data_IF_043999163233
#
_entry.id   IF_043999163233
#
_cell.length_a   1.000
_cell.length_b   1.000
_cell.length_c   1.000
_cell.angle_alpha   90.00
_cell.angle_beta   90.00
_cell.angle_gamma   90.00
#
_symmetry.space_group_name_H-M   'P 1'
#
loop_
_entity.id
_entity.type
_entity.pdbx_description
1 polymer ?
#
# COMPACT_ATOMS: atom_id res chain seq x y z
N UNK A 1 27.97 12.05 -12.44
CA UNK A 1 26.55 10.87 -13.27
C UNK A 1 25.80 11.49 -13.57
N UNK A 2 26.18 11.26 -15.00
CA UNK A 2 25.12 12.09 -16.50
C UNK A 2 24.51 11.50 -16.62
N UNK A 3 22.72 11.99 -16.60
CA UNK A 3 21.64 11.34 -16.81
C UNK A 3 21.95 11.01 -18.34
N UNK A 4 21.68 9.80 -18.76
CA UNK A 4 21.19 9.98 -20.14
C UNK A 4 19.85 9.18 -20.19
N UNK A 5 18.68 9.42 -20.91
CA UNK A 5 17.80 8.47 -20.67
C UNK A 5 17.76 7.36 -21.10
N UNK A 6 18.41 6.96 -22.08
CA UNK A 6 18.55 5.80 -22.53
C UNK A 6 19.21 4.67 -22.22
N UNK A 7 20.30 5.60 -20.59
CA UNK A 7 20.85 4.47 -19.73
C UNK A 7 19.55 3.70 -18.21
N UNK A 8 18.66 4.59 -18.11
CA UNK A 8 17.67 4.02 -17.31
C UNK A 8 16.73 3.12 -18.52
N UNK A 9 16.67 3.87 -19.63
CA UNK A 9 15.84 2.49 -20.90
C UNK A 9 16.24 1.38 -20.45
N UNK A 10 17.52 0.86 -20.67
CA UNK A 10 18.12 -0.10 -20.81
C UNK A 10 18.24 -1.08 -19.30
N UNK A 11 18.47 0.10 -18.16
CA UNK A 11 18.09 -0.72 -17.32
C UNK A 11 16.61 -1.43 -16.74
N UNK A 12 15.55 -0.61 -17.00
CA UNK A 12 14.14 -0.74 -17.45
C UNK A 12 14.09 -2.31 -17.86
N UNK A 13 14.80 -2.06 -18.87
CA UNK A 13 14.29 -3.31 -20.41
C UNK A 13 15.24 -4.80 -19.59
N UNK A 14 15.76 -4.66 -18.92
CA UNK A 14 16.84 -6.22 -18.54
C UNK A 14 16.24 -6.87 -17.27
N UNK A 15 15.81 -6.05 -16.02
CA UNK A 15 15.23 -7.01 -14.98
C UNK A 15 13.83 -6.17 -15.02
N UNK A 16 13.40 -4.74 -14.35
CA UNK A 16 12.74 -4.23 -13.62
C UNK A 16 11.11 -4.82 -14.12
N UNK A 17 11.21 -4.58 -15.77
CA UNK A 17 9.62 -4.26 -16.22
C UNK A 17 9.03 -5.90 -16.23
N UNK A 18 9.56 -7.16 -15.90
CA UNK A 18 9.15 -8.08 -15.99
C UNK A 18 8.02 -8.22 -14.61
N UNK A 19 8.58 -7.84 -13.54
CA UNK A 19 8.14 -7.84 -12.32
C UNK A 19 6.29 -6.93 -12.10
N UNK A 20 6.82 -5.39 -12.96
CA UNK A 20 5.90 -4.78 -13.11
C UNK A 20 4.80 -5.36 -14.13
N UNK A 21 5.23 -6.13 -15.00
CA UNK A 21 4.34 -6.12 -15.96
C UNK A 21 3.59 -7.89 -15.00
N UNK A 22 4.34 -8.77 -14.61
CA UNK A 22 3.55 -9.88 -13.62
C UNK A 22 2.16 -9.20 -13.48
N UNK A 23 3.33 -7.91 -12.32
CA UNK A 23 2.03 -7.48 -11.18
C UNK A 23 0.57 -6.90 -12.31
N UNK A 24 0.97 -6.59 -13.01
CA UNK A 24 -0.59 -5.79 -14.07
C UNK A 24 -1.10 -6.51 -14.31
N UNK A 25 -0.83 -7.63 -14.91
CA UNK A 25 -1.08 -8.93 -15.80
C UNK A 25 -2.26 -9.36 -14.78
N UNK A 26 -1.43 -10.10 -12.91
CA UNK A 26 -2.27 -10.87 -12.10
C UNK A 26 -3.30 -9.82 -11.94
N UNK A 27 -2.90 -8.56 -11.59
CA UNK A 27 -3.97 -7.74 -11.19
C UNK A 27 -4.86 -7.11 -12.08
N UNK A 28 -5.04 -7.52 -13.71
CA UNK A 28 -6.01 -7.60 -14.48
C UNK A 28 -7.03 -8.86 -14.53
N UNK A 29 -6.12 -9.93 -14.12
CA UNK A 29 -6.74 -11.63 -14.29
C UNK A 29 -7.75 -11.71 -12.86
N UNK A 30 -7.49 -10.86 -11.40
CA UNK A 30 -8.29 -10.71 -10.56
C UNK A 30 -9.45 -9.56 -10.83
N UNK A 31 -8.63 -8.41 -11.28
CA UNK A 31 -10.06 -7.43 -11.97
C UNK A 31 -11.01 -8.25 -12.66
N UNK A 32 -10.92 -9.24 -13.87
CA UNK A 32 -11.54 -9.46 -15.03
C UNK A 32 -12.40 -10.93 -13.55
N UNK A 33 -11.79 -10.97 -12.72
CA UNK A 33 -12.47 -12.28 -11.85
C UNK A 33 -13.72 -11.43 -11.23
N UNK A 34 -13.12 -10.49 -10.78
CA UNK A 34 -14.11 -9.37 -9.88
C UNK A 34 -15.51 -8.77 -10.88
N UNK A 35 -15.19 -8.92 -11.69
CA UNK A 35 -16.13 -8.26 -13.15
C UNK A 35 -17.15 -9.49 -13.42
N UNK A 36 -16.39 -10.98 -13.50
CA UNK A 36 -17.17 -11.61 -13.67
C UNK A 36 -18.43 -12.06 -12.42
N UNK A 37 -17.59 -12.05 -10.98
CA UNK A 37 -18.68 -11.95 -9.96
C UNK A 37 -19.37 -11.19 -9.84
N UNK A 38 -19.70 -10.18 -10.74
CA UNK A 38 -20.53 -8.90 -10.15
C UNK A 38 -19.90 -7.59 -9.12
N UNK A 39 -18.75 -7.96 -9.13
CA UNK A 39 -17.78 -6.91 -7.82
C UNK A 39 -18.09 -7.30 -6.43
N UNK A 40 -18.43 -8.64 -5.86
CA UNK A 40 -18.52 -9.14 -4.96
C UNK A 40 -17.29 -8.76 -3.65
N UNK A 41 -18.01 -8.47 -2.85
CA UNK A 41 -16.58 -7.56 -1.55
C UNK A 41 -15.95 -8.53 -1.29
N UNK A 42 -16.11 -10.13 -1.54
CA UNK A 42 -15.06 -11.04 -1.27
C UNK A 42 -14.24 -11.09 -2.25
N UNK A 43 -14.32 -10.46 -3.97
CA UNK A 43 -13.20 -10.91 -4.64
C UNK A 43 -12.54 -9.46 -5.09
N UNK A 44 -11.90 -8.83 -3.97
CA UNK A 44 -10.92 -7.76 -4.25
C UNK A 44 -9.81 -7.58 -5.07
N UNK A 45 -9.40 -7.23 -6.27
CA UNK A 45 -8.29 -7.66 -6.85
C UNK A 45 -7.35 -6.93 -6.19
N UNK A 46 -7.26 -6.20 -5.74
CA UNK A 46 -5.83 -6.10 -4.72
C UNK A 46 -5.56 -6.84 -3.66
N UNK A 47 -6.37 -7.68 -3.17
CA UNK A 47 -5.89 -8.62 -2.29
C UNK A 47 -5.88 -9.64 -2.66
N UNK A 48 -6.43 -10.12 -4.07
CA UNK A 48 -5.82 -11.60 -4.69
C UNK A 48 -4.40 -11.07 -5.59
N UNK A 49 -4.39 -10.16 -5.84
CA UNK A 49 -2.71 -10.16 -6.81
C UNK A 49 -1.78 -10.35 -5.34
N UNK A 50 -2.03 -9.59 -4.00
CA UNK A 50 -0.77 -9.81 -3.13
C UNK A 50 -0.68 -11.04 -2.85
N UNK A 51 -1.56 -12.20 -2.50
CA UNK A 51 -1.22 -13.40 -2.43
C UNK A 51 -0.90 -14.41 -3.69
N UNK A 52 -1.43 -14.21 -4.58
CA UNK A 52 -0.78 -14.68 -6.06
C UNK A 52 0.53 -14.34 -6.28
N UNK A 53 0.81 -12.96 -6.42
CA UNK A 53 2.59 -12.33 -6.72
C UNK A 53 3.47 -12.92 -5.23
N UNK A 54 3.10 -13.03 -4.53
CA UNK A 54 3.72 -13.72 -3.39
C UNK A 54 3.76 -15.33 -3.31
N UNK A 55 2.70 -15.90 -3.91
CA UNK A 55 3.26 -17.23 -4.33
C UNK A 55 4.10 -17.72 -5.06
N UNK A 56 3.92 -16.32 -6.40
CA UNK A 56 4.87 -16.82 -7.33
C UNK A 56 6.08 -16.50 -7.20
N UNK A 57 6.23 -15.53 -6.38
CA UNK A 57 7.73 -14.94 -5.92
C UNK A 57 8.55 -16.33 -5.00
N UNK A 58 7.61 -17.09 -4.26
CA UNK A 58 7.87 -18.41 -3.27
C UNK A 58 8.38 -19.17 -4.53
N UNK A 59 7.43 -19.77 -5.19
CA UNK A 59 7.82 -20.83 -5.96
C UNK A 59 9.26 -20.55 -6.63
N UNK A 60 8.91 -19.25 -7.56
CA UNK A 60 10.07 -18.87 -8.27
C UNK A 60 11.80 -18.74 -7.24
N UNK A 61 11.87 -18.82 -5.90
CA UNK A 61 12.44 -18.52 -5.16
C UNK A 61 13.35 -17.01 -5.06
N UNK A 62 12.83 -15.95 -6.14
CA UNK A 62 13.10 -14.56 -6.03
C UNK A 62 12.76 -14.26 -4.81
N UNK A 63 13.42 -13.06 -4.75
CA UNK A 63 13.62 -12.23 -3.09
C UNK A 63 12.77 -10.94 -3.62
N UNK A 64 12.43 -10.55 -2.11
CA UNK A 64 11.06 -9.79 -2.60
C UNK A 64 11.71 -8.15 -2.85
N UNK A 65 13.36 -8.12 -2.37
CA UNK A 65 13.60 -6.92 -3.18
C UNK A 65 14.53 -6.96 -4.61
N UNK A 66 14.54 -7.79 -4.92
CA UNK A 66 14.32 -8.02 -6.96
C UNK A 66 13.40 -7.72 -7.15
N UNK A 67 11.75 -8.14 -6.69
CA UNK A 67 10.63 -7.87 -6.99
C UNK A 67 10.52 -6.25 -7.13
N UNK A 68 10.68 -5.72 -5.76
CA UNK A 68 10.84 -4.47 -5.34
C UNK A 68 10.85 -3.35 -6.04
N UNK A 69 12.76 -3.55 -6.41
CA UNK A 69 13.37 -2.70 -7.51
C UNK A 69 12.90 -3.03 -8.74
N UNK A 70 11.92 -3.70 -9.54
CA UNK A 70 10.96 -3.51 -10.28
C UNK A 70 9.52 -3.03 -10.55
N UNK A 71 8.92 -3.21 -9.12
CA UNK A 71 8.12 -2.36 -9.06
C UNK A 71 8.42 -0.72 -8.39
N UNK A 72 9.69 -0.30 -8.41
CA UNK A 72 9.78 1.15 -7.92
C UNK A 72 9.03 2.28 -8.85
N UNK A 73 8.31 1.95 -10.08
CA UNK A 73 7.26 2.56 -10.65
C UNK A 73 6.29 3.39 -10.37
N UNK A 74 5.56 1.87 -9.55
CA UNK A 74 4.37 2.10 -9.30
C UNK A 74 4.37 2.76 -7.46
N UNK A 75 5.43 2.43 -6.65
CA UNK A 75 5.88 3.02 -5.88
C UNK A 75 6.28 4.86 -6.18
N UNK A 76 7.26 4.91 -6.93
CA UNK A 76 6.63 6.26 -6.98
C UNK A 76 5.52 7.21 -7.23
N UNK A 77 4.52 6.08 -7.77
CA UNK A 77 3.25 6.87 -8.50
C UNK A 77 2.45 6.82 -7.36
N UNK A 78 2.62 6.32 -5.96
CA UNK A 78 2.24 6.24 -4.39
C UNK A 78 1.98 7.79 -4.24
N UNK A 79 2.99 8.35 -4.83
CA UNK A 79 3.39 10.02 -3.76
C UNK A 79 2.36 10.71 -4.57
N UNK A 80 2.44 10.87 -6.01
CA UNK A 80 1.17 11.68 -7.12
C UNK A 80 -0.32 11.10 -6.72
N UNK A 81 -0.31 9.84 -6.60
CA UNK A 81 -1.68 9.23 -6.32
C UNK A 81 -2.24 9.84 -5.07
N UNK A 82 -1.19 10.10 -3.76
CA UNK A 82 -1.68 10.27 -2.73
C UNK A 82 -2.24 11.85 -2.75
N UNK A 83 -1.47 13.32 -3.44
CA UNK A 83 -1.84 14.16 -3.85
C UNK A 83 -3.27 13.93 -4.40
N UNK A 84 -2.92 13.30 -5.14
CA UNK A 84 -4.28 13.10 -5.86
C UNK A 84 -5.94 13.03 -5.53
N UNK A 85 -5.94 12.31 -4.45
CA UNK A 85 -6.31 12.35 -3.14
C UNK A 85 -7.36 13.02 -2.23
N UNK A 86 -6.58 14.13 -2.36
CA UNK A 86 -6.14 15.42 -1.57
C UNK A 86 -7.41 16.51 -2.65
N UNK A 87 -7.39 16.10 -3.40
CA UNK A 87 -8.30 16.97 -5.11
C UNK A 87 -9.90 17.31 -4.41
N UNK A 88 -10.28 15.81 -4.08
CA UNK A 88 -11.48 15.60 -3.68
C UNK A 88 -11.57 17.07 -2.23
N UNK A 89 -10.92 16.08 -1.35
CA UNK A 89 -11.03 17.30 0.02
C UNK A 89 -10.87 18.88 -0.52
N UNK A 90 -10.47 19.14 -1.20
CA UNK A 90 -9.53 20.79 -1.67
C UNK A 90 -10.96 21.34 -2.55
N UNK A 91 -11.91 20.69 -3.39
CA UNK A 91 -12.74 20.96 -3.93
C UNK A 91 -14.17 21.13 -2.89
N UNK A 92 -14.55 20.17 -2.29
CA UNK A 92 -14.93 20.30 -0.73
C UNK A 92 -15.11 21.35 0.18
N UNK A 93 -13.80 22.45 0.19
CA UNK A 93 -13.46 22.86 1.37
C UNK A 93 -14.13 23.52 2.34
N UNK A 94 -15.61 24.02 1.65
CA UNK A 94 -16.41 24.88 2.69
C UNK A 94 -17.14 23.79 3.57
N UNK A 95 -17.41 22.55 3.04
CA UNK A 95 -18.19 21.49 4.09
C UNK A 95 -17.27 21.11 5.17
N UNK A 96 -15.80 21.06 4.67
CA UNK A 96 -14.97 20.36 5.43
C UNK A 96 -14.35 21.28 6.71
N UNK A 97 -14.34 22.75 6.02
CA UNK A 97 -14.15 23.63 7.21
C UNK A 97 -15.79 24.03 7.75
N UNK A 98 -16.57 23.40 7.80
CA UNK A 98 -18.09 23.67 8.48
C UNK A 98 -17.87 22.84 9.52
N UNK A 99 -16.97 21.68 9.61
CA UNK A 99 -16.97 20.15 9.77
C UNK A 99 -15.36 20.33 10.58
N UNK A 100 -14.90 20.85 11.06
CA UNK A 100 -13.28 21.36 11.03
C UNK A 100 -13.20 20.71 12.54
N UNK A 101 -13.82 20.94 13.18
CA UNK A 101 -13.62 20.83 14.92
C UNK A 101 -14.09 19.45 15.30
N UNK A 102 -15.49 18.86 14.52
CA UNK A 102 -15.70 17.54 14.83
C UNK A 102 -14.80 16.85 14.59
N UNK A 103 -14.49 16.69 12.91
CA UNK A 103 -13.71 16.10 12.09
C UNK A 103 -12.10 16.07 13.20
N UNK A 104 -11.81 16.89 13.67
CA UNK A 104 -10.22 17.14 14.01
C UNK A 104 -10.30 15.98 15.09
N UNK A 105 -11.53 16.17 16.29
CA UNK A 105 -11.99 15.40 17.35
C UNK A 105 -12.04 14.12 17.30
N UNK A 106 -12.81 13.91 16.08
CA UNK A 106 -12.97 12.13 15.69
C UNK A 106 -11.75 11.65 15.09
N UNK A 107 -10.95 12.39 14.28
CA UNK A 107 -9.60 12.00 14.13
C UNK A 107 -8.53 11.55 15.24
N UNK A 108 -8.35 12.59 16.05
CA UNK A 108 -7.45 12.43 17.22
C UNK A 108 -8.37 11.48 18.00
N UNK A 109 -9.43 10.91 18.68
CA UNK A 109 -9.76 9.87 19.66
C UNK A 109 -9.85 8.53 18.49
N UNK A 110 -10.30 8.46 17.34
CA UNK A 110 -10.59 7.53 16.68
C UNK A 110 -8.85 6.76 15.93
N UNK A 111 -7.65 7.90 15.81
CA UNK A 111 -5.98 7.43 15.38
C UNK A 111 -5.64 6.81 17.04
N UNK A 112 -5.99 7.49 18.30
CA UNK A 112 -5.82 7.26 19.07
C UNK A 112 -6.14 6.01 19.80
N UNK A 113 -7.71 5.52 19.44
CA UNK A 113 -8.10 3.95 20.09
C UNK A 113 -7.51 2.97 18.56
N UNK A 114 -7.34 3.18 17.44
CA UNK A 114 -6.48 2.52 16.64
C UNK A 114 -5.30 1.60 16.95
N UNK A 115 -4.32 2.65 16.99
CA UNK A 115 -3.21 2.87 17.20
C UNK A 115 -3.10 2.02 18.80
N UNK A 116 -3.70 2.45 19.90
CA UNK A 116 -4.02 1.71 21.07
C UNK A 116 -4.35 0.31 21.08
N UNK A 117 -5.31 -0.46 20.34
CA UNK A 117 -5.68 -1.30 20.36
C UNK A 117 -5.07 -2.16 19.16
N UNK A 118 -4.21 -1.79 18.55
CA UNK A 118 -3.62 -2.96 17.17
C UNK A 118 -2.21 -2.97 17.92
N UNK A 119 -1.31 -1.90 18.89
CA UNK A 119 -0.43 -2.34 19.86
C UNK A 119 -0.77 -3.21 20.78
N UNK A 120 -2.00 -2.70 21.64
CA UNK A 120 -2.13 -4.11 22.60
C UNK A 120 -2.28 -4.96 22.24
N UNK A 121 -3.47 -5.25 21.14
CA UNK A 121 -3.50 -6.81 20.58
C UNK A 121 -2.17 -7.11 19.87
N UNK A 122 -1.32 -6.49 19.21
CA UNK A 122 0.10 -6.93 18.56
C UNK A 122 1.14 -7.62 19.85
N UNK A 123 1.23 -6.87 20.96
CA UNK A 123 2.24 -7.26 21.97
C UNK A 123 1.55 -8.17 22.20
N UNK A 124 -0.03 -8.70 23.20
CA UNK A 124 -0.10 -9.34 23.44
C UNK A 124 -0.36 -10.88 22.78
N UNK A 125 -0.02 -10.84 21.16
CA UNK A 125 0.00 -12.28 20.76
C UNK A 125 1.80 -11.81 20.01
N UNK A 126 2.50 -11.19 21.31
CA UNK A 126 3.79 -11.68 20.97
C UNK A 126 4.64 -11.48 20.21
N UNK A 127 4.27 -10.47 19.10
CA UNK A 127 5.30 -10.19 17.78
C UNK A 127 5.97 -9.26 17.84
N UNK A 128 7.18 -9.32 17.08
CA UNK A 128 8.35 -8.69 17.13
C UNK A 128 7.85 -6.99 16.76
N UNK A 129 8.18 -6.06 17.57
CA UNK A 129 8.61 -4.59 17.82
C UNK A 129 8.09 -4.22 15.81
N UNK A 130 9.33 -4.69 14.70
CA UNK A 130 8.94 -4.23 14.12
C UNK A 130 7.78 -4.74 13.39
N UNK A 131 6.90 -5.69 13.43
CA UNK A 131 6.03 -5.78 12.88
C UNK A 131 4.70 -5.02 13.13
N UNK A 132 5.05 -4.92 14.83
CA UNK A 132 3.52 -4.23 16.03
C UNK A 132 4.00 -2.63 14.98
N UNK A 133 5.09 -2.00 14.99
CA UNK A 133 5.71 -0.77 14.27
C UNK A 133 4.98 -0.62 12.65
N UNK A 134 4.79 -2.03 11.62
CA UNK A 134 3.90 -1.69 10.77
C UNK A 134 2.94 -1.89 10.70
N UNK A 135 2.00 -2.52 11.28
CA UNK A 135 1.04 -2.54 11.72
C UNK A 135 -0.08 -1.19 12.30
N UNK A 136 1.06 -0.28 13.18
CA UNK A 136 0.59 0.73 13.97
C UNK A 136 -0.46 1.97 12.52
N UNK A 137 0.06 1.95 11.41
CA UNK A 137 -0.38 2.84 10.52
C UNK A 137 -1.56 2.06 9.92
N UNK A 138 -2.18 0.77 10.22
CA UNK A 138 -2.76 -0.11 9.21
C UNK A 138 -4.08 0.97 8.89
N UNK A 139 -4.71 1.49 9.28
CA UNK A 139 -6.45 2.00 9.39
C UNK A 139 -6.28 3.73 8.51
N UNK A 140 -4.81 4.21 7.78
CA UNK A 140 -4.67 4.70 6.66
C UNK A 140 -4.48 4.18 5.49
N UNK A 141 -5.19 5.27 4.32
CA UNK A 141 -4.87 4.25 2.98
C UNK A 141 -3.27 3.97 2.73
N UNK A 142 -3.56 3.00 2.15
CA UNK A 142 -2.37 2.45 1.66
C UNK A 142 -0.60 3.14 1.86
N UNK A 143 -0.83 4.29 0.77
CA UNK A 143 -0.28 5.25 0.65
C UNK A 143 0.58 5.77 1.40
N UNK A 144 -0.78 6.65 2.07
CA UNK A 144 0.04 7.15 3.45
C UNK A 144 0.47 6.75 4.56
N UNK A 145 -0.03 5.59 4.74
CA UNK A 145 0.55 4.39 5.80
C UNK A 145 2.01 3.58 4.91
N UNK A 146 2.36 3.69 3.98
CA UNK A 146 3.44 3.14 3.71
C UNK A 146 4.68 3.83 4.15
N UNK A 147 4.39 5.43 3.63
CA UNK A 147 5.25 6.57 3.95
C UNK A 147 5.35 6.80 5.57
N UNK A 148 4.32 7.17 6.19
CA UNK A 148 4.18 6.99 8.19
C UNK A 148 5.40 5.59 8.09
N UNK A 149 5.14 4.37 7.81
CA UNK A 149 6.13 3.51 7.99
C UNK A 149 7.31 3.59 8.01
N UNK A 150 7.57 3.90 6.69
CA UNK A 150 9.22 4.40 6.52
C UNK A 150 9.84 5.50 7.24
N UNK A 151 8.98 6.32 7.97
CA UNK A 151 9.46 7.14 8.84
C UNK A 151 9.71 6.70 10.42
N UNK A 152 8.66 5.39 10.65
CA UNK A 152 9.48 5.16 11.77
C UNK A 152 9.85 4.00 11.86
N UNK A 153 10.96 3.73 10.36
CA UNK A 153 11.85 2.76 10.24
C UNK A 153 11.27 1.41 10.49
N UNK A 154 9.68 1.11 10.07
CA UNK A 154 9.03 0.13 10.14
C UNK A 154 9.23 -0.26 8.16
N UNK A 155 8.57 -2.11 8.06
CA UNK A 155 8.92 -2.35 7.29
C UNK A 155 7.16 -2.02 5.68
N UNK A 156 7.42 -1.38 4.94
CA UNK A 156 6.31 -0.86 4.51
C UNK A 156 5.54 -1.40 3.71
N UNK A 157 6.24 -2.90 3.17
CA UNK A 157 5.46 -3.85 2.30
C UNK A 157 4.36 -4.36 3.32
N UNK A 158 4.55 -4.86 4.69
CA UNK A 158 3.60 -5.71 5.66
C UNK A 158 2.72 -4.41 6.20
N UNK A 159 3.16 -2.99 6.07
CA UNK A 159 2.17 -1.89 6.21
C UNK A 159 0.79 -2.42 5.25
N UNK A 160 1.36 -1.83 3.69
CA UNK A 160 0.50 -2.06 2.82
C UNK A 160 -0.11 -3.45 2.71
N UNK A 161 0.01 -4.82 2.95
CA UNK A 161 -0.68 -5.79 3.35
C UNK A 161 -1.71 -5.55 4.21
N UNK A 162 -0.94 -4.83 5.68
CA UNK A 162 -2.20 -5.25 6.38
C UNK A 162 -2.98 -4.28 6.33
N UNK A 163 -3.10 -2.95 5.31
CA UNK A 163 -4.00 -1.91 5.09
C UNK A 163 -5.06 -2.29 4.08
N UNK A 164 -4.74 -3.21 3.20
CA UNK A 164 -5.53 -3.85 2.32
C UNK A 164 -5.81 -4.71 2.61
N UNK A 165 -6.50 -5.29 3.95
CA UNK A 165 -6.41 -6.58 4.84
C UNK A 165 -7.78 -5.94 5.77
N UNK A 166 -7.74 -4.65 6.09
CA UNK A 166 -8.77 -4.42 7.09
C UNK A 166 -9.42 -3.06 6.87
N UNK A 167 -8.94 -2.37 5.48
CA UNK A 167 -9.64 -1.56 5.15
C UNK A 167 -10.71 -2.01 3.50
#
# INVERSE_FOLDING_TARGET
MSGNPFSLWVYLSQTPLLWLTVTLVVYAIADAASLATHRNPLMNPVLHSIWIVGLFLHLTGTSYTTYFSGAQFVHFLLGPATVALAVPLYESRKTVMSAIVPMLMALVVGCITAIVSVVLFAEAAGLPREIVLSLAPKSVTAGVAMGISETLGANPAITAVATVLTG
#
